data_IF_398684209532
#
_entry.id   IF_398684209532
#
_cell.length_a   1.000
_cell.length_b   1.000
_cell.length_c   1.000
_cell.angle_alpha   90.00
_cell.angle_beta   90.00
_cell.angle_gamma   90.00
#
_symmetry.space_group_name_H-M   'P 1'
#
loop_
_entity.id
_entity.type
_entity.pdbx_description
1 polymer ?
#
# COMPACT_ATOMS: atom_id res chain seq x y z
N UNK A 1 -19.17 33.99 -18.70
CA UNK A 1 -18.69 33.91 -19.98
C UNK A 1 -16.60 33.94 -19.85
N UNK A 2 -16.49 33.12 -21.19
CA UNK A 2 -15.08 33.08 -21.03
C UNK A 2 -14.50 34.42 -21.26
N UNK A 3 -13.22 34.50 -20.25
CA UNK A 3 -12.13 35.32 -20.24
C UNK A 3 -11.89 35.75 -22.01
N UNK A 4 -11.62 36.64 -22.32
CA UNK A 4 -10.89 37.57 -23.39
C UNK A 4 -9.58 36.94 -23.40
N UNK A 5 -8.57 36.36 -24.39
CA UNK A 5 -7.73 36.27 -23.85
C UNK A 5 -6.32 37.65 -24.37
N UNK A 6 -5.70 37.39 -23.19
CA UNK A 6 -5.11 38.70 -22.94
C UNK A 6 -3.45 38.20 -23.27
N UNK A 7 -2.52 39.41 -23.83
CA UNK A 7 -1.63 39.37 -23.76
C UNK A 7 -0.75 39.15 -22.68
N UNK A 8 0.27 38.26 -22.05
CA UNK A 8 1.23 38.40 -20.83
C UNK A 8 2.75 38.52 -21.32
N UNK A 9 3.33 39.01 -20.46
CA UNK A 9 4.30 38.94 -20.73
C UNK A 9 5.43 37.70 -19.85
N UNK A 10 6.14 36.90 -20.95
CA UNK A 10 7.48 35.44 -19.99
C UNK A 10 8.53 35.58 -21.04
N UNK A 11 9.42 35.51 -20.25
CA UNK A 11 10.92 35.55 -20.61
C UNK A 11 11.26 35.93 -22.02
N UNK A 12 11.28 37.19 -21.83
CA UNK A 12 11.32 38.52 -22.93
C UNK A 12 10.78 38.41 -24.05
N UNK A 13 9.04 37.27 -23.91
CA UNK A 13 8.13 37.63 -25.65
C UNK A 13 6.98 37.78 -24.60
N UNK A 14 5.98 38.21 -25.12
CA UNK A 14 4.62 37.99 -25.43
C UNK A 14 3.83 36.75 -25.82
N UNK A 15 2.93 36.58 -24.97
CA UNK A 15 2.51 35.42 -24.86
C UNK A 15 0.87 35.35 -24.93
N UNK A 16 -0.05 34.67 -25.03
CA UNK A 16 -1.74 34.53 -25.08
C UNK A 16 -2.15 33.33 -24.82
N UNK A 17 -2.99 32.82 -23.94
CA UNK A 17 -3.71 31.75 -24.09
C UNK A 17 -5.27 31.38 -24.96
N UNK A 18 -4.77 30.75 -25.81
CA UNK A 18 -5.93 30.13 -26.46
C UNK A 18 -6.09 28.35 -27.05
N UNK A 19 -7.37 28.16 -26.65
CA UNK A 19 -7.42 26.92 -26.70
C UNK A 19 -7.19 25.74 -25.16
N UNK A 20 -6.32 26.66 -24.63
CA UNK A 20 -5.99 26.13 -23.43
C UNK A 20 -4.27 25.93 -23.48
N UNK A 21 -3.68 26.46 -24.68
CA UNK A 21 -2.17 26.25 -25.21
C UNK A 21 -1.81 27.50 -25.02
N UNK A 22 -0.44 27.83 -24.78
CA UNK A 22 0.00 28.95 -24.67
C UNK A 22 1.15 29.44 -26.25
N UNK A 23 0.63 30.86 -27.03
CA UNK A 23 1.00 30.95 -27.93
C UNK A 23 1.92 32.27 -27.64
N UNK A 24 2.77 32.18 -28.32
CA UNK A 24 3.74 33.29 -28.58
C UNK A 24 3.54 34.23 -29.61
N UNK A 25 3.38 36.03 -29.43
CA UNK A 25 2.90 36.51 -30.12
C UNK A 25 4.48 37.21 -30.77
N UNK A 26 4.92 38.26 -29.92
CA UNK A 26 6.10 38.96 -30.47
C UNK A 26 6.98 38.86 -29.06
N UNK A 27 8.28 39.60 -29.95
CA UNK A 27 9.04 39.98 -28.85
C UNK A 27 8.89 41.27 -27.73
N UNK A 28 9.77 41.42 -26.48
CA UNK A 28 9.63 42.35 -25.39
C UNK A 28 9.49 43.44 -26.48
N UNK A 29 10.49 43.63 -26.99
CA UNK A 29 11.46 44.40 -27.50
C UNK A 29 10.30 45.31 -28.41
N UNK A 30 9.60 44.32 -28.91
CA UNK A 30 8.45 44.81 -30.19
C UNK A 30 7.09 45.95 -29.54
N UNK A 31 6.97 45.49 -27.91
CA UNK A 31 6.23 46.03 -27.57
C UNK A 31 4.87 45.14 -27.18
N UNK A 32 3.86 46.15 -26.62
CA UNK A 32 2.53 45.60 -25.93
C UNK A 32 1.45 46.01 -27.07
N UNK A 33 1.30 46.95 -27.46
CA UNK A 33 0.34 47.28 -28.47
C UNK A 33 0.78 46.38 -29.74
N UNK A 34 2.29 45.69 -30.38
CA UNK A 34 2.20 45.18 -31.55
C UNK A 34 1.99 43.43 -30.75
N UNK A 35 1.95 43.22 -29.64
CA UNK A 35 1.23 41.99 -29.23
C UNK A 35 -0.03 42.01 -29.45
N UNK A 36 -0.93 43.46 -28.89
CA UNK A 36 -2.44 42.80 -29.04
C UNK A 36 -2.39 43.20 -30.73
N UNK A 37 -2.11 43.79 -31.73
CA UNK A 37 -2.04 43.59 -33.21
C UNK A 37 -1.82 41.98 -33.55
N UNK A 38 -0.82 41.47 -32.95
CA UNK A 38 -0.52 40.14 -33.53
C UNK A 38 -1.91 39.20 -32.88
N UNK A 39 -2.36 39.28 -31.37
CA UNK A 39 -3.24 38.52 -30.90
C UNK A 39 -4.45 38.40 -31.98
N UNK A 40 -4.96 39.98 -32.14
CA UNK A 40 -5.99 40.02 -33.11
C UNK A 40 -6.01 39.72 -34.36
N UNK A 41 -4.82 39.59 -35.14
CA UNK A 41 -4.42 38.43 -36.00
C UNK A 41 -4.61 37.20 -35.77
N UNK A 42 -4.25 36.96 -34.88
CA UNK A 42 -4.36 35.22 -34.32
C UNK A 42 -5.75 34.59 -34.13
N UNK A 43 -6.26 35.80 -33.36
CA UNK A 43 -8.12 35.03 -33.63
C UNK A 43 -8.96 35.33 -34.73
N UNK A 44 -8.28 36.11 -35.78
CA UNK A 44 -8.82 36.68 -37.29
C UNK A 44 -8.72 35.07 -37.86
N UNK A 45 -7.36 34.54 -37.64
CA UNK A 45 -7.13 33.27 -38.70
C UNK A 45 -7.90 32.32 -37.83
N UNK A 46 -8.85 32.27 -36.62
CA UNK A 46 -9.28 31.03 -35.66
C UNK A 46 -11.20 31.00 -36.63
N UNK A 47 -11.05 32.09 -37.30
CA UNK A 47 -12.65 31.96 -37.45
C UNK A 47 -13.08 31.33 -39.23
N UNK A 48 -12.08 31.68 -39.83
CA UNK A 48 -12.17 30.88 -40.89
C UNK A 48 -11.33 29.70 -41.55
N UNK A 49 -10.84 29.25 -40.53
CA UNK A 49 -11.35 27.91 -40.45
C UNK A 49 -11.85 27.02 -40.75
N UNK A 50 -13.05 26.52 -41.67
CA UNK A 50 -14.06 25.38 -41.54
C UNK A 50 -13.57 24.68 -40.04
N UNK A 51 -14.18 23.99 -39.23
CA UNK A 51 -14.23 22.83 -38.14
C UNK A 51 -13.44 21.88 -38.97
N UNK A 52 -12.09 21.38 -39.53
CA UNK A 52 -11.78 20.36 -39.66
C UNK A 52 -12.45 19.63 -38.26
N UNK A 53 -13.29 18.89 -38.57
CA UNK A 53 -13.25 17.61 -38.08
C UNK A 53 -13.08 16.92 -37.06
N UNK A 54 -12.12 17.33 -36.23
CA UNK A 54 -11.34 16.18 -35.34
C UNK A 54 -12.22 15.14 -35.81
N UNK A 55 -11.78 13.98 -35.99
CA UNK A 55 -12.33 13.03 -36.00
C UNK A 55 -12.79 12.45 -34.42
N UNK A 56 -13.98 12.79 -33.73
CA UNK A 56 -14.33 12.35 -32.48
C UNK A 56 -13.88 10.43 -32.63
N UNK A 57 -13.35 10.06 -31.87
CA UNK A 57 -12.75 9.10 -32.03
C UNK A 57 -14.11 7.93 -31.70
N UNK A 58 -14.04 7.84 -33.11
CA UNK A 58 -15.13 6.42 -33.53
C UNK A 58 -15.48 5.79 -32.23
N UNK A 59 -16.99 5.69 -31.50
CA UNK A 59 -17.09 4.84 -30.35
C UNK A 59 -16.61 3.32 -30.70
N UNK A 60 -16.40 3.02 -31.97
CA UNK A 60 -16.33 1.63 -32.69
C UNK A 60 -15.07 1.50 -32.07
N UNK A 61 -14.12 1.91 -32.01
CA UNK A 61 -12.34 1.65 -32.27
C UNK A 61 -11.82 1.19 -30.73
N UNK A 62 -12.43 2.08 -29.46
CA UNK A 62 -11.69 1.57 -28.25
C UNK A 62 -12.11 0.35 -27.71
N UNK A 63 -11.08 0.00 -26.96
CA UNK A 63 -11.37 -1.38 -26.12
C UNK A 63 -12.65 -1.31 -25.57
N UNK A 64 -13.17 -2.67 -25.30
CA UNK A 64 -13.99 -2.79 -23.89
C UNK A 64 -13.56 -2.64 -22.42
N UNK A 65 -14.27 -2.21 -21.77
CA UNK A 65 -13.55 -2.07 -20.49
C UNK A 65 -13.08 -3.34 -19.83
N UNK A 66 -14.08 -4.35 -20.25
CA UNK A 66 -13.24 -5.97 -19.87
C UNK A 66 -12.13 -6.65 -20.22
N UNK A 67 -12.19 -6.25 -21.97
CA UNK A 67 -10.93 -5.87 -22.78
C UNK A 67 -9.32 -5.47 -21.92
N UNK A 68 -9.40 -4.20 -21.59
CA UNK A 68 -8.37 -2.98 -21.12
C UNK A 68 -8.07 -3.77 -20.03
N UNK A 69 -9.03 -4.35 -18.79
CA UNK A 69 -9.08 -5.13 -17.57
C UNK A 69 -7.96 -6.66 -17.26
N UNK A 70 -8.59 -7.41 -18.68
CA UNK A 70 -8.04 -8.15 -19.13
C UNK A 70 -6.31 -8.08 -19.40
N UNK A 71 -6.22 -6.69 -20.35
CA UNK A 71 -4.56 -6.66 -20.76
C UNK A 71 -4.30 -6.37 -19.33
N UNK A 72 -4.52 -5.46 -18.64
CA UNK A 72 -3.83 -4.79 -17.22
C UNK A 72 -3.62 -6.08 -16.42
N UNK A 73 -4.22 -7.34 -16.14
CA UNK A 73 -4.29 -8.52 -15.29
C UNK A 73 -2.81 -9.03 -15.92
N UNK A 74 -2.87 -9.25 -17.04
CA UNK A 74 -1.55 -9.95 -18.01
C UNK A 74 -0.37 -9.27 -17.61
N UNK A 75 -0.51 -7.97 -17.81
CA UNK A 75 0.51 -7.29 -17.42
C UNK A 75 1.03 -7.15 -15.31
N UNK A 76 -0.13 -7.44 -14.60
CA UNK A 76 0.12 -7.65 -13.60
C UNK A 76 0.73 -8.60 -13.13
N UNK A 77 0.15 -9.53 -14.01
CA UNK A 77 1.17 -11.53 -13.29
C UNK A 77 2.19 -11.38 -14.16
N UNK A 78 2.95 -10.59 -14.38
CA UNK A 78 4.14 -10.20 -15.37
C UNK A 78 5.04 -9.09 -14.37
N UNK A 79 4.33 -8.20 -13.97
CA UNK A 79 5.15 -7.29 -13.29
C UNK A 79 4.99 -7.62 -11.76
N UNK A 80 4.17 -7.93 -11.01
CA UNK A 80 3.94 -7.71 -9.53
C UNK A 80 4.28 -9.19 -9.20
N UNK A 81 5.75 -9.94 -9.07
CA UNK A 81 6.13 -11.01 -8.76
C UNK A 81 7.10 -10.42 -7.53
N UNK A 82 7.13 -11.89 -6.78
CA UNK A 82 7.81 -11.67 -5.78
C UNK A 82 9.33 -12.43 -6.05
N UNK A 83 10.83 -11.85 -5.75
CA UNK A 83 12.30 -12.46 -5.72
C UNK A 83 12.22 -14.43 -6.23
N UNK A 84 11.14 -15.23 -5.10
CA UNK A 84 10.76 -16.41 -5.45
C UNK A 84 9.78 -16.45 -7.04
N UNK A 85 9.81 -15.89 -7.79
CA UNK A 85 8.44 -15.73 -8.76
C UNK A 85 7.35 -16.15 -8.98
N UNK A 86 6.80 -16.10 -7.51
CA UNK A 86 5.93 -16.58 -7.11
C UNK A 86 4.70 -14.87 -7.38
N UNK A 87 3.42 -14.81 -7.78
CA UNK A 87 2.47 -13.83 -7.40
C UNK A 87 2.44 -13.30 -6.59
N UNK A 88 2.61 -11.54 -6.42
CA UNK A 88 2.03 -10.76 -5.32
C UNK A 88 0.49 -10.96 -5.21
N UNK A 89 0.54 -10.73 -3.70
CA UNK A 89 -1.27 -10.56 -3.32
C UNK A 89 -1.61 -9.43 -3.49
N UNK A 90 -0.98 -7.78 -4.26
CA UNK A 90 -1.38 -7.04 -5.33
C UNK A 90 -2.12 -6.96 -6.36
N UNK A 91 -2.06 -8.28 -7.04
CA UNK A 91 -2.98 -8.53 -8.07
C UNK A 91 -4.27 -8.53 -8.00
N UNK A 92 -4.42 -9.61 -7.00
CA UNK A 92 -5.83 -9.52 -6.14
C UNK A 92 -6.90 -8.33 -5.86
N UNK A 93 -5.65 -7.45 -4.78
CA UNK A 93 -5.99 -5.87 -4.67
C UNK A 93 -7.01 -5.11 -5.81
N UNK A 94 -5.92 -4.95 -7.00
CA UNK A 94 -6.00 -4.54 -8.13
C UNK A 94 -7.16 -4.89 -8.83
N UNK A 95 -7.33 -6.36 -9.16
CA UNK A 95 -8.19 -7.09 -9.66
C UNK A 95 -10.05 -6.41 -8.67
N UNK A 96 -9.92 -6.09 -7.41
CA UNK A 96 -10.83 -6.32 -6.64
C UNK A 96 -10.98 -4.78 -6.89
N UNK A 97 -10.03 -3.63 -6.76
CA UNK A 97 -10.29 -2.44 -6.87
C UNK A 97 -10.68 -1.80 -8.42
N UNK A 98 -10.33 -2.58 -9.93
CA UNK A 98 -11.47 -2.96 -11.01
C UNK A 98 -12.78 -3.21 -11.41
N UNK A 99 -12.60 -3.99 -10.27
CA UNK A 99 -14.42 -4.15 -10.13
C UNK A 99 -15.52 -3.27 -9.90
N UNK A 100 -14.67 -2.78 -8.64
CA UNK A 100 -15.57 -1.25 -8.57
C UNK A 100 -15.97 -0.20 -9.98
N UNK A 101 -14.58 -0.34 -10.53
CA UNK A 101 -14.98 0.75 -11.53
C UNK A 101 -15.47 0.08 -12.92
N UNK A 102 -15.46 -1.24 -13.14
CA UNK A 102 -16.53 -2.09 -14.07
C UNK A 102 -17.79 -2.05 -13.74
N UNK A 103 -17.98 -1.91 -12.60
CA UNK A 103 -19.51 -2.48 -12.13
C UNK A 103 -20.26 -1.23 -12.62
N UNK A 104 -19.81 0.09 -11.72
CA UNK A 104 -20.39 1.42 -12.44
C UNK A 104 -20.26 1.65 -13.52
N UNK A 105 -19.47 1.57 -14.70
CA UNK A 105 -19.29 1.93 -15.89
C UNK A 105 -20.34 0.84 -16.47
N UNK A 106 -20.76 -0.08 -15.89
CA UNK A 106 -21.67 -0.96 -16.41
C UNK A 106 -21.41 -1.72 -17.86
N UNK A 107 -22.26 -2.64 -17.76
CA UNK A 107 -21.79 -3.87 -19.01
C UNK A 107 -21.24 -3.62 -20.60
N UNK A 108 -20.60 -3.91 -21.05
CA UNK A 108 -20.06 -3.45 -22.40
C UNK A 108 -19.62 -2.36 -22.16
N UNK A 109 -19.37 -1.36 -21.19
CA UNK A 109 -18.51 -0.39 -21.25
C UNK A 109 -17.59 -0.31 -22.05
N UNK A 110 -17.21 0.78 -22.88
CA UNK A 110 -16.03 1.22 -23.43
C UNK A 110 -15.05 2.34 -23.18
N UNK A 111 -13.78 2.14 -23.13
CA UNK A 111 -12.89 2.81 -22.37
C UNK A 111 -12.80 4.18 -22.87
N UNK A 112 -13.43 5.01 -23.76
CA UNK A 112 -13.36 6.27 -24.61
C UNK A 112 -14.67 6.82 -23.42
N UNK A 113 -15.64 6.21 -22.72
CA UNK A 113 -16.62 6.08 -22.27
C UNK A 113 -16.62 6.83 -20.60
N UNK A 114 -15.31 6.22 -19.99
CA UNK A 114 -14.69 6.44 -18.95
C UNK A 114 -14.67 8.00 -18.38
N UNK A 115 -15.36 8.63 -17.67
CA UNK A 115 -15.01 9.87 -16.95
C UNK A 115 -14.87 9.64 -15.71
N UNK A 116 -14.78 10.91 -14.96
CA UNK A 116 -14.16 11.21 -13.66
C UNK A 116 -15.57 10.75 -12.81
N UNK A 117 -16.87 11.43 -13.61
CA UNK A 117 -18.14 10.98 -12.48
C UNK A 117 -18.37 9.25 -12.51
N UNK A 118 -17.73 8.98 -13.80
CA UNK A 118 -18.12 7.16 -13.55
C UNK A 118 -16.46 6.85 -12.35
N UNK A 119 -15.86 7.14 -12.46
CA UNK A 119 -14.66 6.89 -11.02
C UNK A 119 -15.08 7.33 -9.93
N UNK A 120 -15.96 8.66 -9.93
CA UNK A 120 -16.61 9.51 -8.23
C UNK A 120 -18.07 7.94 -8.34
N UNK A 121 -18.46 7.67 -9.10
CA UNK A 121 -19.49 6.72 -8.47
C UNK A 121 -18.52 5.31 -8.28
N UNK A 122 -17.47 4.83 -8.52
CA UNK A 122 -16.90 3.76 -8.41
C UNK A 122 -16.52 3.53 -6.80
N UNK A 123 -15.80 4.82 -6.52
CA UNK A 123 -15.55 5.21 -5.18
C UNK A 123 -16.54 5.76 -3.90
N UNK A 124 -17.51 6.65 -4.19
CA UNK A 124 -18.99 6.32 -3.39
C UNK A 124 -19.64 4.68 -3.33
N UNK A 125 -19.21 4.16 -4.48
CA UNK A 125 -20.12 2.49 -4.20
C UNK A 125 -18.79 1.89 -3.11
N UNK A 126 -17.79 2.14 -2.78
CA UNK A 126 -16.95 1.37 -1.29
C UNK A 126 -17.57 1.62 -0.42
N UNK A 127 -18.12 2.82 -0.26
CA UNK A 127 -18.32 3.86 1.39
C UNK A 127 -18.93 3.03 2.25
N UNK A 128 -20.20 2.13 2.00
CA UNK A 128 -20.99 1.46 2.65
C UNK A 128 -19.94 0.27 3.67
N UNK A 129 -18.70 0.09 2.21
CA UNK A 129 -18.28 -1.52 2.78
C UNK A 129 -16.79 -1.72 3.53
N UNK A 130 -16.01 -0.15 2.67
CA UNK A 130 -14.62 0.10 3.14
C UNK A 130 -14.61 1.61 4.19
N UNK A 131 -13.52 1.47 4.70
CA UNK A 131 -12.93 2.56 5.09
C UNK A 131 -12.53 3.79 4.07
N UNK A 132 -12.42 4.81 4.62
CA UNK A 132 -11.49 5.73 3.64
C UNK A 132 -10.07 5.89 3.25
N UNK A 133 -9.52 5.15 4.15
CA UNK A 133 -8.12 4.70 3.92
C UNK A 133 -8.52 3.38 2.98
N UNK A 134 -9.22 2.68 3.02
CA UNK A 134 -9.14 1.39 1.88
C UNK A 134 -9.67 2.13 0.35
N UNK A 135 -11.02 3.01 0.67
CA UNK A 135 -11.45 3.69 -0.85
C UNK A 135 -10.45 4.47 -1.16
N UNK A 136 -9.73 5.25 -0.81
CA UNK A 136 -8.24 5.66 -0.99
C UNK A 136 -7.51 5.03 -1.96
N UNK A 137 -6.87 3.68 -1.09
CA UNK A 137 -6.32 2.76 -1.77
C UNK A 137 -6.67 2.09 -2.97
N UNK A 138 -7.74 1.46 -2.98
CA UNK A 138 -8.61 1.43 -3.98
C UNK A 138 -9.10 2.43 -5.47
N UNK A 139 -8.89 3.70 -5.14
CA UNK A 139 -8.81 4.45 -6.32
C UNK A 139 -7.65 4.95 -6.33
N UNK A 140 -6.12 4.43 -5.62
CA UNK A 140 -4.92 4.99 -6.04
C UNK A 140 -4.89 3.79 -7.03
N UNK A 141 -4.95 2.38 -7.02
CA UNK A 141 -4.78 1.35 -8.12
C UNK A 141 -5.42 1.49 -8.96
N UNK A 142 -6.74 1.93 -9.21
CA UNK A 142 -7.70 2.25 -10.46
C UNK A 142 -6.37 3.32 -11.02
N UNK A 143 -5.99 4.27 -10.63
CA UNK A 143 -5.37 5.41 -11.08
C UNK A 143 -4.24 4.65 -11.84
N UNK A 144 -2.95 3.97 -10.75
CA UNK A 144 -2.31 3.05 -11.63
C UNK A 144 -2.52 2.31 -12.68
N UNK A 145 -3.72 1.81 -12.46
CA UNK A 145 -4.40 0.95 -13.89
C UNK A 145 -4.21 2.26 -15.40
N UNK A 146 -5.30 3.23 -14.65
CA UNK A 146 -5.57 4.46 -15.98
C UNK A 146 -4.00 4.59 -16.46
N UNK A 147 -2.85 4.93 -15.67
CA UNK A 147 -2.04 5.14 -16.16
C UNK A 147 -1.01 4.25 -17.62
N UNK A 148 -0.83 2.91 -17.04
CA UNK A 148 -0.72 2.14 -18.06
C UNK A 148 -1.50 1.85 -19.27
N UNK A 149 -2.96 2.01 -18.92
CA UNK A 149 -3.96 2.03 -20.06
C UNK A 149 -3.10 3.20 -20.99
N UNK A 150 -3.00 4.31 -20.34
CA UNK A 150 -2.51 5.30 -21.83
C UNK A 150 -1.06 5.16 -22.39
N UNK A 151 -0.14 4.21 -21.41
CA UNK A 151 0.75 3.78 -21.85
C UNK A 151 0.60 3.14 -23.24
N UNK A 152 -0.12 1.91 -22.75
CA UNK A 152 -0.48 0.84 -23.98
C UNK A 152 -1.64 1.55 -24.93
N UNK A 153 -2.09 3.08 -25.13
CA UNK A 153 -2.90 3.32 -26.00
C UNK A 153 -4.26 2.41 -26.16
N UNK A 154 -4.90 2.14 -24.70
CA UNK A 154 -6.01 1.43 -24.61
C UNK A 154 -7.29 2.62 -24.02
N UNK A 155 -6.57 3.62 -23.73
CA UNK A 155 -7.56 5.09 -23.66
C UNK A 155 -6.59 6.33 -23.94
N UNK A 156 -7.42 7.21 -24.57
CA UNK A 156 -6.80 8.58 -25.24
C UNK A 156 -6.40 8.94 -23.63
N UNK A 157 -5.52 10.21 -23.62
CA UNK A 157 -5.15 10.87 -22.97
C UNK A 157 -6.23 12.11 -21.78
N UNK A 158 -7.35 12.40 -22.63
CA UNK A 158 -8.06 13.36 -22.38
C UNK A 158 -8.89 12.59 -21.32
N UNK A 159 -9.17 11.20 -21.29
CA UNK A 159 -10.05 10.30 -20.40
C UNK A 159 -8.83 9.58 -19.28
N UNK A 160 -8.02 9.68 -19.30
CA UNK A 160 -6.57 9.89 -18.31
C UNK A 160 -6.89 10.81 -17.23
N UNK A 161 -6.90 11.97 -17.71
CA UNK A 161 -6.55 13.14 -17.43
C UNK A 161 -7.79 13.41 -16.49
N UNK A 162 -8.99 13.57 -17.33
CA UNK A 162 -10.33 13.15 -16.26
C UNK A 162 -10.57 12.37 -15.29
N UNK A 163 -9.84 11.45 -14.95
CA UNK A 163 -9.99 10.27 -14.24
C UNK A 163 -9.06 10.58 -12.95
N UNK A 164 -7.32 11.19 -13.53
CA UNK A 164 -6.74 11.39 -12.37
C UNK A 164 -6.63 12.26 -11.81
N UNK A 165 -7.77 13.50 -11.66
CA UNK A 165 -7.66 14.46 -11.42
C UNK A 165 -9.03 14.15 -10.10
N UNK A 166 -9.53 13.10 -10.19
CA UNK A 166 -10.21 12.55 -8.85
C UNK A 166 -9.41 12.85 -7.81
N UNK A 167 -10.33 14.21 -6.48
CA UNK A 167 -8.92 13.47 -5.37
C UNK A 167 -9.49 12.69 -4.15
N UNK A 168 -8.46 12.47 -3.82
CA UNK A 168 -8.97 11.79 -2.82
C UNK A 168 -10.30 11.56 -1.78
N UNK A 169 -10.69 10.96 -0.97
CA UNK A 169 -11.48 11.45 -0.10
C UNK A 169 -10.41 12.22 1.08
N UNK A 170 -11.15 13.16 1.81
CA UNK A 170 -10.61 13.85 2.56
C UNK A 170 -10.62 13.52 3.86
N UNK A 171 -9.78 13.33 5.18
CA UNK A 171 -9.69 12.77 6.80
C UNK A 171 -11.23 13.49 7.12
N UNK A 172 -12.24 12.77 7.68
CA UNK A 172 -13.36 13.36 8.59
C UNK A 172 -14.23 14.47 7.90
N UNK A 173 -14.31 14.05 6.35
CA UNK A 173 -14.79 15.20 5.32
C UNK A 173 -15.67 13.97 4.38
N UNK A 174 -15.93 12.95 4.80
CA UNK A 174 -16.92 11.94 4.04
C UNK A 174 -17.84 10.82 5.02
N UNK A 175 -18.65 10.32 4.23
CA UNK A 175 -19.18 9.31 5.17
C UNK A 175 -18.46 7.97 4.78
N UNK A 176 -17.41 7.73 4.63
CA UNK A 176 -16.42 6.56 4.97
C UNK A 176 -16.19 6.23 5.92
N UNK A 177 -15.95 5.43 7.06
CA UNK A 177 -15.21 5.01 8.34
C UNK A 177 -13.95 5.15 8.12
N UNK A 178 -14.15 6.07 9.18
CA UNK A 178 -12.57 6.48 9.61
C UNK A 178 -12.36 5.05 10.61
N UNK A 179 -10.81 4.57 11.10
CA UNK A 179 -10.29 3.64 11.48
C UNK A 179 -8.92 4.11 12.12
N UNK A 180 -9.18 3.95 13.59
CA UNK A 180 -8.16 4.13 15.14
C UNK A 180 -7.08 3.35 14.36
N UNK A 181 -5.61 3.83 14.23
CA UNK A 181 -4.37 3.49 14.37
C UNK A 181 -4.43 2.40 15.18
N UNK A 182 -4.22 1.00 14.29
CA UNK A 182 -3.40 -0.08 15.21
C UNK A 182 -2.36 0.30 16.06
N UNK A 183 -2.79 -0.05 17.09
CA UNK A 183 -1.75 0.19 18.67
C UNK A 183 -1.23 -1.05 19.02
N UNK A 184 0.18 -0.84 19.68
CA UNK A 184 0.60 -2.42 20.56
C UNK A 184 -0.49 -3.04 21.22
N UNK A 185 -0.26 -3.95 21.86
CA UNK A 185 -0.67 -4.81 22.86
C UNK A 185 -0.29 -5.14 24.11
N UNK A 186 -0.74 -5.05 25.01
CA UNK A 186 -0.17 -5.28 26.55
C UNK A 186 0.14 -6.57 26.98
N UNK A 187 1.61 -6.47 27.63
CA UNK A 187 1.85 -7.91 28.09
C UNK A 187 1.01 -8.97 28.65
N UNK A 188 0.28 -8.34 29.90
CA UNK A 188 -0.73 -8.75 30.49
C UNK A 188 -1.99 -9.48 29.65
N UNK A 189 -2.33 -8.72 28.27
CA UNK A 189 -3.30 -9.33 27.03
C UNK A 189 -2.67 -10.33 26.65
N UNK A 190 -1.44 -9.75 25.99
CA UNK A 190 -0.85 -11.48 25.42
C UNK A 190 -0.24 -12.76 26.24
N UNK A 191 -0.01 -12.51 27.88
CA UNK A 191 -0.12 -13.54 28.60
C UNK A 191 -1.08 -14.07 29.21
N UNK A 192 -2.43 -13.56 29.79
CA UNK A 192 -3.23 -14.39 29.20
C UNK A 192 -3.81 -15.19 27.86
N UNK A 193 -3.78 -14.59 26.92
CA UNK A 193 -3.75 -15.38 25.76
C UNK A 193 -3.15 -16.11 25.30
N UNK A 194 -1.86 -16.38 25.51
CA UNK A 194 -0.91 -17.34 25.44
C UNK A 194 -1.03 -18.78 26.44
N UNK A 195 -1.76 -18.47 27.82
CA UNK A 195 -2.34 -19.35 28.19
C UNK A 195 -3.46 -20.27 27.72
N UNK A 196 -3.97 -19.59 27.33
CA UNK A 196 -5.34 -20.37 26.58
C UNK A 196 -4.52 -21.39 25.12
N UNK A 197 -3.50 -20.50 24.19
CA UNK A 197 -2.84 -21.13 23.01
C UNK A 197 -2.56 -22.43 22.85
N UNK A 198 -2.88 -23.16 22.35
CA UNK A 198 -1.73 -24.86 21.80
C UNK A 198 -0.84 -24.43 21.20
N UNK A 199 -0.06 -25.40 21.16
CA UNK A 199 1.34 -25.76 20.06
C UNK A 199 0.12 -25.45 18.36
N UNK A 200 1.45 -25.12 17.50
CA UNK A 200 2.24 -24.08 17.71
C UNK A 200 2.45 -22.65 17.94
N UNK A 201 0.77 -22.52 18.22
CA UNK A 201 0.27 -21.18 18.28
C UNK A 201 1.04 -20.51 19.52
N UNK A 202 1.08 -20.82 20.45
CA UNK A 202 1.71 -20.31 21.92
C UNK A 202 3.55 -20.05 21.60
N UNK A 203 3.92 -21.00 21.09
CA UNK A 203 5.20 -20.78 20.93
C UNK A 203 5.61 -19.42 19.81
N UNK A 204 4.75 -19.46 18.91
CA UNK A 204 5.02 -18.43 18.01
C UNK A 204 4.09 -17.20 18.29
N UNK A 205 3.70 -16.96 18.90
CA UNK A 205 3.37 -16.01 19.55
C UNK A 205 4.76 -15.42 20.59
N UNK A 206 4.87 -16.08 21.12
CA UNK A 206 6.51 -15.64 22.81
C UNK A 206 7.50 -15.51 21.59
N UNK A 207 7.61 -16.24 20.43
CA UNK A 207 8.64 -16.18 19.32
C UNK A 207 8.88 -14.66 19.17
N UNK A 208 7.31 -14.10 18.23
CA UNK A 208 7.19 -12.54 17.54
C UNK A 208 7.48 -11.83 18.87
N UNK A 209 6.83 -12.29 19.63
CA UNK A 209 6.84 -11.08 21.12
C UNK A 209 7.96 -10.52 20.66
N UNK A 210 9.40 -11.87 21.05
CA UNK A 210 10.51 -11.28 21.15
C UNK A 210 11.75 -10.48 19.83
N UNK A 211 11.05 -10.92 19.09
CA UNK A 211 11.31 -10.40 17.69
C UNK A 211 10.64 -9.59 16.73
N UNK A 212 9.56 -8.72 16.79
CA UNK A 212 8.81 -8.36 16.37
C UNK A 212 9.14 -8.23 14.66
N UNK A 213 8.72 -9.62 14.47
CA UNK A 213 9.26 -10.23 13.34
C UNK A 213 7.49 -9.86 12.78
N UNK A 214 7.43 -9.69 11.39
CA UNK A 214 6.29 -9.73 10.39
C UNK A 214 5.18 -10.91 10.90
N UNK A 215 3.95 -11.17 10.65
CA UNK A 215 3.67 -12.65 11.18
C UNK A 215 3.83 -13.28 9.78
N UNK A 216 3.70 -12.87 8.73
CA UNK A 216 4.08 -13.85 7.43
C UNK A 216 5.90 -14.18 7.47
N UNK A 217 6.79 -13.28 8.35
CA UNK A 217 7.85 -13.79 8.29
C UNK A 217 8.40 -14.73 9.25
N UNK A 218 7.47 -14.74 10.70
CA UNK A 218 7.15 -15.67 11.41
C UNK A 218 6.75 -17.07 11.50
N UNK A 219 6.06 -16.68 10.73
CA UNK A 219 4.91 -18.14 10.27
C UNK A 219 5.94 -19.09 9.09
N UNK A 220 6.51 -17.95 8.12
CA UNK A 220 6.92 -18.59 7.17
C UNK A 220 8.65 -19.20 7.41
N UNK A 221 9.14 -18.86 9.29
CA UNK A 221 10.37 -19.20 9.33
C UNK A 221 10.69 -20.81 9.18
N UNK A 222 11.66 -20.77 7.96
CA UNK A 222 12.96 -22.14 7.71
C UNK A 222 13.64 -22.74 8.50
N UNK A 223 13.77 -23.89 8.87
CA UNK A 223 14.83 -24.49 9.98
C UNK A 223 16.17 -23.80 9.19
N UNK A 224 16.40 -23.81 7.79
CA UNK A 224 17.76 -23.55 7.46
C UNK A 224 18.36 -21.86 7.62
N UNK A 225 17.24 -21.11 7.92
CA UNK A 225 17.13 -19.94 7.74
C UNK A 225 18.02 -19.65 9.27
N UNK A 226 18.23 -20.21 10.61
CA UNK A 226 18.47 -20.13 11.55
C UNK A 226 19.42 -20.51 12.16
N UNK A 227 20.69 -19.96 12.16
CA UNK A 227 21.87 -20.08 13.76
C UNK A 227 21.23 -19.94 15.14
N UNK A 228 21.74 -20.72 15.44
CA UNK A 228 21.53 -20.30 16.99
C UNK A 228 22.69 -20.29 17.79
N UNK A 229 23.44 -19.83 18.33
CA UNK A 229 24.08 -19.86 19.81
C UNK A 229 23.56 -19.87 20.92
N UNK A 230 24.85 -19.94 21.76
CA UNK A 230 24.26 -19.93 23.25
C UNK A 230 23.95 -18.91 24.41
N UNK A 231 24.35 -17.39 23.26
CA UNK A 231 23.26 -16.07 23.79
C UNK A 231 22.80 -15.59 23.07
N UNK A 232 21.79 -16.42 22.25
CA UNK A 232 20.82 -16.03 20.76
C UNK A 232 21.07 -16.77 19.82
N UNK A 233 21.16 -16.13 18.74
CA UNK A 233 21.74 -16.32 17.21
C UNK A 233 20.85 -15.04 16.39
N UNK A 234 20.92 -15.93 14.99
CA UNK A 234 20.48 -14.91 13.58
C UNK A 234 19.22 -16.21 12.85
N UNK A 235 18.79 -14.94 12.46
CA UNK A 235 17.92 -15.51 11.25
C UNK A 235 18.11 -14.70 9.67
N UNK A 236 18.28 -15.35 8.94
CA UNK A 236 18.81 -15.06 7.70
C UNK A 236 17.67 -15.09 6.33
N UNK A 237 16.94 -13.95 6.61
CA UNK A 237 16.00 -14.25 5.57
C UNK A 237 16.18 -14.07 3.78
N UNK A 238 17.83 -13.62 3.54
CA UNK A 238 17.81 -12.89 2.20
C UNK A 238 16.64 -12.43 1.46
N UNK A 239 16.58 -12.52 0.46
CA UNK A 239 15.23 -11.41 -0.41
C UNK A 239 13.83 -12.19 0.37
N UNK A 240 13.56 -13.08 1.10
CA UNK A 240 12.28 -13.29 1.10
C UNK A 240 11.52 -12.95 2.42
N UNK A 241 11.59 -11.49 2.18
CA UNK A 241 10.98 -10.39 3.11
C UNK A 241 10.16 -9.40 2.20
N UNK A 242 8.90 -8.87 3.22
CA UNK A 242 8.36 -7.56 2.46
C UNK A 242 8.77 -6.99 1.31
N UNK A 243 10.06 -6.72 1.51
CA UNK A 243 10.99 -5.53 0.91
C UNK A 243 12.02 -5.94 -0.24
N UNK A 244 12.23 -7.34 -0.10
CA UNK A 244 12.92 -7.88 -0.88
C UNK A 244 13.56 -7.60 -2.15
N UNK A 245 11.97 -7.52 -2.91
CA UNK A 245 12.05 -7.34 -4.71
C UNK A 245 12.64 -5.84 -4.63
N UNK A 246 13.22 -4.95 -3.92
CA UNK A 246 13.85 -3.98 -3.73
C UNK A 246 15.80 -4.23 -4.07
N UNK A 247 15.77 -5.53 -3.72
CA UNK A 247 17.35 -5.87 -4.01
C UNK A 247 18.27 -6.24 -2.54
N UNK A 248 17.19 -5.56 -1.66
CA UNK A 248 18.24 -5.52 -0.28
C UNK A 248 17.82 -6.90 0.89
N UNK A 249 18.91 -7.63 1.34
CA UNK A 249 18.94 -8.47 1.80
C UNK A 249 18.42 -8.33 3.83
N UNK A 250 17.91 -9.14 3.87
CA UNK A 250 17.52 -9.54 5.45
C UNK A 250 17.98 -10.08 6.28
N UNK A 251 19.04 -10.03 7.10
CA UNK A 251 18.97 -10.85 8.73
C UNK A 251 18.53 -10.02 9.64
N UNK A 252 18.22 -11.15 10.73
CA UNK A 252 17.68 -10.40 12.07
C UNK A 252 18.53 -10.77 13.23
N UNK A 253 19.06 -10.37 13.91
CA UNK A 253 19.52 -10.88 15.23
C UNK A 253 18.75 -11.21 16.18
N UNK A 254 18.63 -12.61 16.96
CA UNK A 254 17.88 -12.93 17.88
C UNK A 254 18.21 -13.54 19.02
N UNK A 255 17.67 -12.60 20.13
CA UNK A 255 18.24 -12.84 21.50
C UNK A 255 17.96 -14.17 22.06
N UNK A 256 18.27 -14.55 23.39
CA UNK A 256 18.23 -15.48 23.91
C UNK A 256 16.63 -16.00 24.06
N UNK A 257 15.92 -15.22 24.83
CA UNK A 257 14.43 -15.83 24.94
C UNK A 257 14.09 -15.93 24.02
N UNK A 258 14.18 -15.80 22.25
CA UNK A 258 14.05 -16.32 21.12
C UNK A 258 14.26 -17.32 20.80
N UNK A 259 15.81 -17.44 20.94
CA UNK A 259 16.45 -18.95 20.89
C UNK A 259 16.12 -20.37 21.50
N UNK A 260 15.85 -19.81 22.65
CA UNK A 260 14.87 -20.57 23.05
C UNK A 260 13.85 -21.13 23.33
N UNK A 261 12.76 -20.33 22.29
CA UNK A 261 11.66 -20.44 22.14
C UNK A 261 11.76 -21.51 20.96
N UNK A 262 12.95 -20.88 19.92
CA UNK A 262 13.21 -22.26 18.57
C UNK A 262 13.71 -23.24 19.15
N UNK A 263 14.57 -23.29 20.22
CA UNK A 263 15.32 -24.56 19.94
C UNK A 263 14.79 -25.90 20.21
N UNK A 264 13.71 -26.25 20.60
CA UNK A 264 13.06 -27.14 21.04
C UNK A 264 12.24 -27.50 19.34
N UNK A 265 11.67 -26.25 19.01
CA UNK A 265 10.93 -26.63 17.41
C UNK A 265 11.92 -27.09 16.34
N UNK A 266 13.36 -26.50 16.30
CA UNK A 266 14.59 -26.86 15.89
C UNK A 266 14.76 -28.59 15.60
N UNK A 267 14.89 -28.61 16.93
CA UNK A 267 15.30 -29.81 17.35
C UNK A 267 14.32 -31.09 16.84
N UNK A 268 13.04 -30.59 16.89
CA UNK A 268 12.05 -31.67 16.48
C UNK A 268 11.46 -31.79 14.98
N UNK A 269 11.70 -30.58 14.39
CA UNK A 269 11.91 -30.22 13.10
C UNK A 269 13.26 -30.73 12.30
N UNK A 270 14.20 -31.04 12.43
CA UNK A 270 15.29 -31.31 12.22
C UNK A 270 15.33 -32.94 12.27
N UNK A 271 14.38 -33.68 13.76
CA UNK A 271 14.18 -35.33 13.74
C UNK A 271 13.35 -35.47 12.67
N UNK A 272 12.50 -34.90 12.59
CA UNK A 272 11.21 -35.02 11.50
C UNK A 272 11.38 -34.87 10.14
N UNK A 273 12.83 -34.41 9.88
CA UNK A 273 12.70 -33.75 8.68
C UNK A 273 11.76 -32.74 7.62
N UNK A 274 11.78 -31.25 8.54
CA UNK A 274 10.73 -30.76 8.63
C UNK A 274 11.67 -29.36 8.38
N UNK A 275 10.51 -28.64 6.72
CA UNK A 275 11.65 -27.32 6.51
C UNK A 275 11.16 -26.24 7.21
N UNK A 276 10.18 -25.89 7.97
CA UNK A 276 9.56 -25.16 8.64
C UNK A 276 9.88 -25.37 9.99
N UNK A 277 10.24 -23.93 10.81
CA UNK A 277 10.28 -24.36 12.21
C UNK A 277 8.88 -24.88 12.96
N UNK A 278 7.72 -23.57 12.61
CA UNK A 278 6.27 -23.99 13.16
C UNK A 278 5.51 -24.36 12.27
N UNK A 279 5.80 -25.95 12.01
CA UNK A 279 4.56 -26.27 11.43
C UNK A 279 3.24 -26.80 11.70
N UNK A 280 2.00 -26.70 11.60
CA UNK A 280 0.95 -27.28 11.65
C UNK A 280 0.71 -28.56 11.17
N UNK A 281 0.39 -29.59 12.27
CA UNK A 281 -0.17 -30.62 11.60
C UNK A 281 -1.69 -31.30 12.07
N UNK A 282 -2.15 -29.82 11.67
CA UNK A 282 -4.07 -30.33 12.14
C UNK A 282 -4.67 -30.94 10.72
N UNK A 283 -3.72 -31.62 9.98
CA UNK A 283 -4.84 -32.47 8.73
C UNK A 283 -4.86 -33.81 8.84
N UNK A 284 -5.25 -34.72 8.94
CA UNK A 284 -5.63 -36.36 9.13
C UNK A 284 -4.49 -36.91 9.40
N UNK A 285 -4.02 -38.01 10.14
CA UNK A 285 -3.09 -39.10 10.35
C UNK A 285 -2.45 -39.28 8.89
N UNK A 286 -1.07 -38.84 8.76
CA UNK A 286 -0.13 -39.20 7.62
C UNK A 286 -0.59 -37.94 6.73
N UNK A 287 -0.52 -36.70 6.72
CA UNK A 287 -0.74 -35.77 6.37
C UNK A 287 0.55 -35.06 6.51
N UNK A 288 0.99 -34.60 5.44
CA UNK A 288 2.64 -33.45 5.34
C UNK A 288 2.66 -32.29 6.01
N UNK A 289 3.00 -32.32 7.46
CA UNK A 289 3.63 -30.75 7.68
C UNK A 289 3.41 -29.97 7.06
N UNK A 290 2.51 -28.59 7.09
CA UNK A 290 2.48 -27.58 6.53
C UNK A 290 3.07 -25.96 7.50
N UNK A 291 3.37 -25.52 6.54
CA UNK A 291 4.07 -24.03 6.61
C UNK A 291 2.51 -23.36 7.55
N UNK A 292 2.82 -23.00 8.63
CA UNK A 292 2.12 -21.96 9.35
C UNK A 292 1.53 -21.01 8.61
N UNK A 293 0.09 -20.39 8.05
CA UNK A 293 -0.30 -19.18 7.65
C UNK A 293 -0.43 -18.03 8.29
N UNK A 294 -0.24 -16.75 7.94
CA UNK A 294 -0.66 -15.52 9.10
C UNK A 294 -2.60 -15.46 9.10
N UNK A 295 -3.28 -15.86 8.12
CA UNK A 295 -4.85 -15.66 8.93
C UNK A 295 -5.03 -17.17 9.81
N UNK A 296 -4.75 -18.40 9.96
CA UNK A 296 -4.76 -19.26 10.77
C UNK A 296 -4.37 -19.38 12.07
N UNK A 297 -2.71 -18.19 12.16
CA UNK A 297 -2.49 -17.87 12.97
C UNK A 297 -3.31 -16.27 14.20
N UNK A 298 -3.95 -15.89 13.32
CA UNK A 298 -4.64 -14.41 13.51
C UNK A 298 -5.85 -15.08 13.91
N UNK A 299 -6.16 -16.25 13.71
CA UNK A 299 -7.85 -16.93 14.23
C UNK A 299 -7.52 -17.84 15.27
N UNK A 300 -5.94 -18.41 15.59
CA UNK A 300 -5.59 -18.91 16.82
C UNK A 300 -5.87 -17.70 17.82
N UNK A 301 -5.18 -16.78 17.78
CA UNK A 301 -5.26 -15.60 18.63
C UNK A 301 -6.48 -15.13 18.78
N UNK A 302 -7.46 -14.86 18.14
CA UNK A 302 -8.70 -14.15 18.29
C UNK A 302 -9.72 -15.41 18.89
N UNK A 303 -9.04 -16.84 18.68
CA UNK A 303 -10.09 -18.04 19.55
C UNK A 303 -9.68 -17.94 21.35
N UNK A 304 -8.59 -17.39 21.32
CA UNK A 304 -7.41 -17.46 22.72
C UNK A 304 -8.29 -15.87 23.65
N UNK A 305 -8.29 -15.18 22.89
CA UNK A 305 -8.46 -13.88 23.31
C UNK A 305 -10.01 -14.38 24.06
N UNK A 306 -10.63 -14.57 23.09
CA UNK A 306 -12.07 -15.04 23.27
C UNK A 306 -12.42 -16.05 25.15
N UNK A 307 -11.43 -17.09 24.79
CA UNK A 307 -11.36 -18.11 25.75
C UNK A 307 -10.69 -17.24 26.95
N UNK A 308 -9.68 -16.42 26.77
CA UNK A 308 -9.15 -15.69 27.87
C UNK A 308 -10.14 -14.52 28.39
N UNK A 309 -11.23 -14.23 27.77
CA UNK A 309 -11.75 -13.15 28.32
C UNK A 309 -11.10 -11.53 27.62
N UNK A 310 -10.48 -11.56 27.41
CA UNK A 310 -9.40 -10.36 26.59
C UNK A 310 -10.01 -9.61 25.73
N UNK A 311 -9.46 -7.79 25.40
CA UNK A 311 -9.95 -7.33 24.42
C UNK A 311 -8.79 -8.36 23.02
N UNK A 312 -9.79 -8.51 21.55
CA UNK A 312 -9.06 -9.14 20.55
C UNK A 312 -7.97 -8.29 20.04
N UNK A 313 -6.87 -9.09 19.67
CA UNK A 313 -5.78 -8.56 18.95
C UNK A 313 -5.62 -9.53 18.34
N UNK A 314 -4.33 -8.83 17.03
CA UNK A 314 -3.93 -9.92 16.06
C UNK A 314 -2.34 -9.76 16.57
N UNK A 315 -1.94 -10.52 15.52
CA UNK A 315 -0.53 -11.24 15.29
C UNK A 315 0.84 -9.30 15.17
N UNK A 316 0.04 -8.90 14.13
CA UNK A 316 0.97 -7.97 13.82
C UNK A 316 1.32 -6.59 14.85
N UNK A 317 0.15 -6.54 15.76
CA UNK A 317 0.08 -5.48 17.10
C UNK A 317 1.60 -6.07 18.50
N UNK A 318 1.88 -7.47 17.88
CA UNK A 318 3.17 -7.78 18.76
C UNK A 318 4.83 -7.01 18.05
N UNK A 319 4.74 -6.99 16.72
CA UNK A 319 5.57 -5.61 16.42
C UNK A 319 5.74 -4.42 16.91
N UNK A 320 4.30 -3.98 17.03
CA UNK A 320 4.11 -2.56 17.72
C UNK A 320 4.19 -3.18 18.72
N UNK A 321 4.14 -3.69 19.94
CA UNK A 321 4.71 -3.84 21.43
C UNK A 321 6.10 -3.86 21.42
N UNK A 322 6.68 -4.98 20.45
CA UNK A 322 8.54 -4.83 20.50
C UNK A 322 9.29 -3.49 19.95
N UNK A 323 8.27 -3.08 18.88
CA UNK A 323 8.75 -1.72 18.37
C UNK A 323 8.80 -0.22 19.77
N UNK A 324 7.65 -0.81 20.71
CA UNK A 324 6.96 0.18 21.81
C UNK A 324 8.18 -0.30 23.08
N UNK A 325 8.60 -1.23 23.35
CA UNK A 325 9.43 -1.65 24.41
C UNK A 325 10.24 -1.22 24.07
N UNK A 326 11.00 -1.29 22.87
CA UNK A 326 12.78 -1.29 22.76
C UNK A 326 12.75 0.13 21.95
N UNK A 327 12.03 1.06 21.96
CA UNK A 327 11.90 2.46 22.07
C UNK A 327 12.12 2.41 23.51
N UNK A 328 10.96 2.40 24.42
CA UNK A 328 11.21 2.97 25.87
C UNK A 328 12.55 2.51 26.15
N UNK A 329 13.14 1.08 26.16
CA UNK A 329 14.80 0.96 26.91
C UNK A 329 15.78 1.39 25.81
N UNK A 330 15.97 1.58 24.95
CA UNK A 330 17.00 1.82 23.95
C UNK A 330 16.62 3.27 23.13
N UNK A 331 15.69 3.62 22.53
CA UNK A 331 15.67 5.18 21.74
C UNK A 331 15.06 4.64 20.42
N UNK A 332 14.70 5.40 19.49
CA UNK A 332 13.93 5.37 18.67
C UNK A 332 14.65 4.85 17.46
N UNK A 333 16.30 4.94 17.48
CA UNK A 333 17.11 4.78 16.40
C UNK A 333 17.49 2.97 16.60
N UNK A 334 17.16 2.71 17.82
CA UNK A 334 17.27 0.90 17.84
C UNK A 334 16.04 0.53 17.80
N UNK A 335 14.84 1.11 18.29
CA UNK A 335 13.48 0.14 17.90
C UNK A 335 13.43 0.38 16.11
N UNK A 336 13.87 1.62 14.82
CA UNK A 336 14.50 1.48 13.93
C UNK A 336 15.30 0.73 13.34
N UNK A 337 16.19 -0.03 13.73
CA UNK A 337 17.26 -0.84 13.61
C UNK A 337 16.70 -1.98 13.74
N UNK A 338 16.27 -2.52 15.06
CA UNK A 338 15.47 -3.48 15.24
C UNK A 338 14.42 -4.23 14.69
N UNK A 339 13.50 -3.27 13.84
CA UNK A 339 12.55 -3.69 13.10
C UNK A 339 12.97 -3.47 11.25
N UNK A 340 14.19 -3.16 10.78
CA UNK A 340 14.52 -2.69 10.13
C UNK A 340 13.74 -2.10 9.10
N UNK A 341 13.52 -1.05 9.57
CA UNK A 341 12.80 0.12 8.85
C UNK A 341 14.06 0.87 8.24
N UNK A 342 13.71 1.25 6.22
CA UNK A 342 14.42 2.12 6.03
C UNK A 342 14.57 3.03 6.41
N UNK A 343 13.20 4.07 7.16
CA UNK A 343 13.05 5.02 7.25
C UNK A 343 12.40 5.41 8.61
N UNK A 344 12.88 6.22 9.37
CA UNK A 344 12.72 6.72 11.10
C UNK A 344 11.31 7.19 11.03
N UNK A 345 10.22 7.67 10.14
CA UNK A 345 8.95 8.04 9.76
C UNK A 345 7.79 6.51 10.21
N UNK A 346 8.38 5.30 9.57
CA UNK A 346 7.83 4.40 10.46
C UNK A 346 7.55 3.91 11.70
N UNK A 347 8.51 4.45 12.19
CA UNK A 347 9.20 4.30 13.88
C UNK A 347 8.34 5.15 14.70
N UNK A 348 8.29 6.56 13.86
CA UNK A 348 7.05 7.46 14.68
C UNK A 348 6.36 7.24 15.07
N UNK A 349 5.55 6.38 13.85
CA UNK A 349 4.15 5.97 14.44
C UNK A 349 3.82 5.53 15.84
N UNK A 350 5.53 4.64 16.28
CA UNK A 350 5.27 3.69 17.20
C UNK A 350 5.13 4.82 18.63
N UNK A 351 4.61 5.87 18.65
CA UNK A 351 3.96 6.39 20.17
C UNK A 351 2.57 6.51 20.29
N UNK A 352 2.18 6.03 21.34
CA UNK A 352 2.10 7.09 22.74
C UNK A 352 3.04 7.75 22.54
N UNK A 353 2.08 9.15 21.86
CA UNK A 353 2.89 10.87 22.03
C UNK A 353 3.08 10.32 23.24
N UNK A 354 4.49 10.11 23.98
CA UNK A 354 5.04 10.05 25.18
C UNK A 354 4.64 11.52 26.19
N UNK A 355 3.65 11.19 26.41
CA UNK A 355 3.49 12.59 26.61
C UNK A 355 4.03 12.71 28.18
N UNK A 356 4.69 11.90 28.97
CA UNK A 356 5.97 11.87 30.25
C UNK A 356 6.54 12.85 29.26
N UNK A 357 7.64 12.40 28.32
CA UNK A 357 7.97 13.44 27.97
C UNK A 357 7.80 14.83 27.25
N UNK A 358 6.23 14.80 26.84
CA UNK A 358 5.84 16.09 26.41
C UNK A 358 5.56 17.11 27.90
N UNK A 359 4.73 16.31 28.89
CA UNK A 359 4.63 16.87 30.15
C UNK A 359 6.27 16.98 30.95
N UNK A 360 7.31 16.62 30.73
CA UNK A 360 8.73 16.76 31.43
C UNK A 360 8.95 18.43 30.31
N UNK A 361 8.96 18.14 29.33
CA UNK A 361 8.96 19.41 28.53
C UNK A 361 8.36 20.40 28.62
N UNK A 362 7.34 20.35 29.24
CA UNK A 362 6.27 21.29 29.54
C UNK A 362 6.75 21.81 31.01
N UNK A 363 7.10 20.77 31.46
CA UNK A 363 7.41 21.23 32.90
C UNK A 363 9.15 22.30 33.17
N UNK A 364 9.28 21.63 32.57
CA UNK A 364 10.85 22.51 32.12
C UNK A 364 10.95 24.03 30.93
N UNK A 365 10.33 23.69 30.44
CA UNK A 365 10.09 24.82 29.29
C UNK A 365 8.91 25.89 29.49
N UNK A 366 7.61 25.64 30.47
CA UNK A 366 6.50 26.24 30.14
C UNK A 366 6.00 25.81 29.26
#
# INVERSE_FOLDING_TARGET
MPRKPKPFLHQGHYYTTVGGAWRKLCAEAEGFDAAVAALATLTAKSVTASPVAIPSPSLTTSPALSEAIAKYQRHCETYYRLPSGKLSGEIRSILLALRFLARTAGEGARTVGLSRDVLKAARESMIPTCSRKTVNQHIGRIKRAVKWWVEEKLIPDAVADSLLLLPPLPAFRSAARETEPVGAVEWGVVQATVEQLVEPWRSLVMYQWWTGQRPGEACGLLVEWVTLTEDGGRVDFGLNHKTGWRGTEKTLPIGPQAANVLRPWIESAKLRSREFVFATTWTARGAEPRRTIPPSYARAVLRACKAAKVEPWHPNQLRHSFATRVRAALGLEAAQHALGHARADVTQIYAEKNQATAAEVARRLG
#
